data_IF_877770589714
#
_entry.id   IF_877770589714
#
_cell.length_a   1.000
_cell.length_b   1.000
_cell.length_c   1.000
_cell.angle_alpha   90.00
_cell.angle_beta   90.00
_cell.angle_gamma   90.00
#
_symmetry.space_group_name_H-M   'P 1'
#
loop_
_entity.id
_entity.type
_entity.pdbx_description
1 polymer ?
#
# COMPACT_ATOMS: atom_id res chain seq x y z
N UNK A 1 16.97 13.37 10.22
CA UNK A 1 16.21 12.75 11.01
C UNK A 1 14.96 12.41 10.32
N UNK A 2 13.82 12.82 9.75
CA UNK A 2 12.54 12.62 9.68
C UNK A 2 12.81 12.20 7.99
N UNK A 3 13.64 12.35 7.00
CA UNK A 3 13.40 11.76 6.29
C UNK A 3 13.93 10.54 5.93
N UNK A 4 15.25 9.91 6.89
CA UNK A 4 15.61 8.92 7.35
C UNK A 4 13.96 8.16 7.54
N UNK A 5 13.26 7.95 8.57
CA UNK A 5 12.40 7.14 8.89
C UNK A 5 11.31 6.91 7.81
N UNK A 6 10.84 8.05 6.71
CA UNK A 6 10.38 7.60 5.80
C UNK A 6 10.96 6.74 4.77
N UNK A 7 12.07 6.63 4.36
CA UNK A 7 13.16 5.64 3.27
C UNK A 7 13.07 3.99 4.15
N UNK A 8 13.21 4.25 5.23
CA UNK A 8 13.27 2.85 6.05
C UNK A 8 12.12 3.01 6.54
N UNK A 9 10.68 3.07 6.46
CA UNK A 9 9.42 2.92 6.41
C UNK A 9 8.93 2.44 5.00
N UNK A 10 9.42 2.79 3.57
CA UNK A 10 9.37 2.43 2.51
C UNK A 10 9.85 0.88 2.20
N UNK A 11 11.44 0.71 2.63
CA UNK A 11 11.81 -0.04 2.46
C UNK A 11 11.64 -1.38 3.18
N UNK A 12 11.17 -1.06 4.57
CA UNK A 12 10.67 -2.04 5.69
C UNK A 12 9.23 -2.70 4.84
N UNK A 13 7.97 -1.80 4.61
CA UNK A 13 7.05 -1.85 4.17
C UNK A 13 7.17 -2.99 2.40
N UNK A 14 7.84 -2.41 1.90
CA UNK A 14 8.82 -2.96 0.56
C UNK A 14 8.73 -4.33 0.88
N UNK A 15 10.12 -4.59 2.15
CA UNK A 15 10.65 -6.09 2.84
C UNK A 15 9.19 -6.97 3.34
N UNK A 16 8.48 -6.17 3.87
CA UNK A 16 6.99 -6.97 4.55
C UNK A 16 6.84 -7.43 3.37
N UNK A 17 5.86 -6.73 2.24
CA UNK A 17 5.02 -7.20 0.80
C UNK A 17 5.86 -8.20 0.08
N UNK A 18 7.21 -7.69 0.01
CA UNK A 18 8.24 -8.88 -0.89
C UNK A 18 8.25 -10.29 0.06
N UNK A 19 8.69 -10.03 1.50
CA UNK A 19 8.61 -11.53 2.31
C UNK A 19 7.20 -11.83 2.61
N UNK A 20 6.26 -11.27 2.43
CA UNK A 20 4.81 -11.60 2.27
C UNK A 20 4.66 -12.35 0.85
N UNK A 21 4.97 -11.82 -0.72
CA UNK A 21 4.85 -12.29 -1.74
C UNK A 21 5.71 -13.12 -2.43
N UNK A 22 7.04 -13.45 -1.60
CA UNK A 22 8.16 -14.04 -1.89
C UNK A 22 7.83 -15.37 -1.39
N UNK A 23 6.48 -15.39 -0.45
CA UNK A 23 6.65 -16.87 -0.11
C UNK A 23 5.29 -17.62 -0.78
N UNK A 24 4.77 -16.42 -1.77
CA UNK A 24 4.25 -17.08 -2.94
C UNK A 24 5.06 -18.07 -4.23
N UNK A 25 5.79 -17.03 -4.36
CA UNK A 25 6.83 -17.40 -5.95
C UNK A 25 8.13 -18.34 -4.92
N UNK A 26 8.12 -19.43 -4.69
CA UNK A 26 9.34 -19.88 -4.80
C UNK A 26 10.09 -20.33 -6.07
N UNK A 27 10.83 -19.63 -5.67
CA UNK A 27 12.32 -19.34 -6.75
C UNK A 27 12.10 -17.94 -7.25
N UNK A 28 12.94 -16.72 -7.50
CA UNK A 28 13.45 -15.84 -8.81
C UNK A 28 12.89 -14.50 -7.30
N UNK A 29 13.98 -13.78 -7.00
CA UNK A 29 14.05 -12.76 -6.31
C UNK A 29 14.84 -12.15 -7.63
N UNK A 30 13.74 -11.09 -8.49
CA UNK A 30 14.99 -9.84 -8.93
C UNK A 30 14.42 -8.98 -8.31
N UNK A 31 15.17 -7.91 -7.72
CA UNK A 31 15.34 -7.03 -7.14
C UNK A 31 16.77 -6.50 -7.55
N UNK A 32 16.90 -5.66 -8.83
CA UNK A 32 17.74 -4.95 -9.23
C UNK A 32 17.53 -3.74 -8.39
N UNK A 33 18.75 -3.72 -7.66
CA UNK A 33 19.75 -2.58 -6.91
C UNK A 33 21.13 -3.10 -6.53
N UNK A 34 21.92 -2.91 -7.16
CA UNK A 34 23.65 -3.32 -7.40
C UNK A 34 24.45 -4.15 -6.34
N UNK A 35 24.36 -5.43 -6.95
CA UNK A 35 25.38 -6.66 -6.64
C UNK A 35 25.23 -7.03 -5.01
N UNK A 36 24.94 -7.61 -4.74
CA UNK A 36 25.28 -8.77 -4.00
C UNK A 36 24.21 -9.79 -3.48
N UNK A 37 24.48 -11.25 -4.69
CA UNK A 37 23.86 -11.96 -4.55
C UNK A 37 24.15 -12.92 -2.98
N UNK A 38 23.61 -12.57 -2.49
CA UNK A 38 24.05 -13.98 -0.99
C UNK A 38 22.94 -15.22 -1.47
N UNK A 39 22.93 -16.10 -2.10
CA UNK A 39 22.62 -17.12 -2.10
C UNK A 39 22.83 -17.78 -1.01
N UNK A 40 21.63 -17.75 -0.15
CA UNK A 40 20.94 -18.25 1.31
C UNK A 40 20.96 -19.20 0.88
N UNK A 41 21.27 -20.39 1.04
CA UNK A 41 21.07 -21.78 0.58
C UNK A 41 19.96 -22.11 1.38
N UNK A 42 18.84 -22.78 0.51
CA UNK A 42 17.82 -23.73 1.26
C UNK A 42 17.63 -23.64 2.84
N UNK A 43 16.32 -22.93 3.39
CA UNK A 43 16.18 -22.97 4.53
C UNK A 43 15.76 -24.31 4.90
N UNK A 44 16.16 -25.14 6.20
CA UNK A 44 15.96 -26.40 6.50
C UNK A 44 14.77 -27.34 6.63
N UNK A 45 13.52 -26.28 6.11
CA UNK A 45 12.16 -26.70 6.28
C UNK A 45 11.13 -27.05 5.57
N UNK A 46 11.75 -27.70 4.07
CA UNK A 46 11.28 -28.35 2.74
C UNK A 46 11.15 -29.73 3.03
N UNK A 47 10.51 -30.25 3.89
CA UNK A 47 9.43 -31.85 3.84
C UNK A 47 9.39 -31.29 2.11
N UNK A 48 9.57 -32.34 1.40
CA UNK A 48 9.31 -33.14 0.07
C UNK A 48 7.55 -33.02 -0.18
N UNK A 49 7.38 -31.76 -0.66
CA UNK A 49 6.08 -30.75 -0.50
C UNK A 49 5.51 -30.55 -2.01
N UNK A 50 4.27 -31.71 -2.11
CA UNK A 50 3.70 -30.72 -3.34
C UNK A 50 3.34 -29.51 -3.29
N UNK A 51 3.50 -29.04 -4.68
CA UNK A 51 3.38 -27.90 -5.23
C UNK A 51 1.98 -27.36 -4.80
N UNK A 52 1.83 -26.42 -4.54
CA UNK A 52 0.67 -25.34 -4.10
C UNK A 52 -0.41 -25.70 -5.00
N UNK A 53 -1.61 -25.92 -4.95
CA UNK A 53 -2.89 -25.96 -5.64
C UNK A 53 -3.28 -24.31 -6.07
N UNK A 54 -4.14 -24.43 -7.26
CA UNK A 54 -4.15 -22.75 -7.39
C UNK A 54 -5.14 -22.36 -6.83
N UNK A 55 -5.95 -23.07 -6.13
CA UNK A 55 -6.45 -22.46 -4.84
C UNK A 55 -6.51 -22.24 -3.81
N UNK A 56 -5.22 -23.42 -3.02
CA UNK A 56 -4.15 -22.97 -2.07
C UNK A 56 -3.73 -21.45 -2.11
N UNK A 57 -2.87 -21.14 -3.32
CA UNK A 57 -2.51 -20.10 -3.93
C UNK A 57 -3.26 -18.89 -3.49
N UNK A 58 -4.50 -18.92 -3.86
CA UNK A 58 -5.67 -17.86 -4.06
C UNK A 58 -5.87 -17.83 -2.99
N UNK A 59 -6.02 -18.59 -1.84
CA UNK A 59 -6.63 -18.30 -0.56
C UNK A 59 -5.11 -18.04 0.33
N UNK A 60 -4.30 -18.42 0.16
CA UNK A 60 -3.14 -17.25 0.59
C UNK A 60 -3.01 -16.27 0.23
N UNK A 61 -3.21 -15.64 -0.96
CA UNK A 61 -2.70 -14.27 -1.31
C UNK A 61 -3.86 -13.67 -1.18
N UNK A 62 -5.31 -13.96 -0.63
CA UNK A 62 -6.22 -13.00 -0.09
C UNK A 62 -6.13 -12.96 1.55
N UNK A 63 -5.75 -13.89 1.89
CA UNK A 63 -5.08 -13.76 3.42
C UNK A 63 -3.79 -12.92 3.74
N UNK A 64 -3.10 -13.11 2.92
CA UNK A 64 -1.75 -11.28 2.85
C UNK A 64 -2.80 -9.80 2.71
N UNK A 65 -3.82 -10.29 1.36
CA UNK A 65 -4.56 -8.98 1.49
C UNK A 65 -5.10 -8.37 2.51
N UNK A 66 -5.93 -9.64 3.43
CA UNK A 66 -6.92 -9.32 4.46
C UNK A 66 -6.23 -8.69 5.74
N UNK A 67 -5.00 -9.06 5.77
CA UNK A 67 -3.55 -9.20 6.75
C UNK A 67 -3.07 -7.70 6.36
N UNK A 68 -2.45 -7.24 5.49
CA UNK A 68 -2.26 -5.92 4.86
C UNK A 68 -3.09 -5.15 5.21
N UNK A 69 -4.69 -5.12 4.78
CA UNK A 69 -5.39 -4.29 5.19
C UNK A 69 -5.84 -3.74 6.17
N UNK A 70 -5.79 -4.60 7.31
CA UNK A 70 -5.93 -4.66 9.17
C UNK A 70 -5.39 -3.97 9.42
N UNK A 71 -3.47 -4.36 9.20
CA UNK A 71 -2.43 -3.61 9.34
C UNK A 71 -2.36 -1.82 9.20
N UNK A 72 -3.21 -1.59 7.94
CA UNK A 72 -3.22 -0.29 7.65
C UNK A 72 -4.22 0.11 8.06
N UNK A 73 -5.74 -0.52 8.38
CA UNK A 73 -6.40 0.09 9.11
C UNK A 73 -5.93 0.31 10.65
N UNK A 74 -5.66 -0.42 11.38
CA UNK A 74 -4.89 -0.14 12.73
C UNK A 74 -4.20 1.33 12.24
N UNK A 75 -3.31 1.22 11.81
CA UNK A 75 -2.45 2.78 12.06
C UNK A 75 -2.71 3.71 11.32
N UNK A 76 -3.80 3.77 10.42
CA UNK A 76 -4.66 4.26 9.66
C UNK A 76 -5.53 5.15 10.97
N UNK A 77 -6.32 4.11 11.64
CA UNK A 77 -6.80 5.31 13.61
C UNK A 77 -6.62 5.58 14.46
N UNK A 78 -4.81 4.95 14.94
CA UNK A 78 -4.39 5.73 15.38
C UNK A 78 -3.86 6.67 15.19
N UNK A 79 -3.38 6.86 14.02
CA UNK A 79 -2.65 7.99 13.29
C UNK A 79 -3.97 9.13 13.06
N UNK A 80 -5.05 9.05 12.41
CA UNK A 80 -5.80 9.87 12.29
C UNK A 80 -5.98 10.84 13.74
N UNK A 81 -6.41 10.21 14.74
CA UNK A 81 -6.69 10.47 16.28
C UNK A 81 -5.33 11.32 16.33
N UNK A 82 -4.49 11.10 16.30
CA UNK A 82 -3.14 11.87 16.39
C UNK A 82 -2.98 13.03 16.00
N UNK A 83 -3.54 13.26 14.32
CA UNK A 83 -3.27 14.10 13.15
C UNK A 83 -4.66 15.24 13.73
N UNK A 84 -5.93 14.53 13.87
CA UNK A 84 -7.22 15.22 14.30
C UNK A 84 -7.42 16.16 15.42
N UNK A 85 -5.89 15.53 16.53
CA UNK A 85 -6.35 16.15 18.24
C UNK A 85 -6.70 17.66 18.05
N UNK A 86 -5.98 18.77 17.22
CA UNK A 86 -6.38 19.92 17.72
C UNK A 86 -7.40 20.38 16.61
N UNK A 87 -8.25 19.75 16.08
CA UNK A 87 -8.80 20.27 14.57
C UNK A 87 -10.39 20.50 15.53
N UNK A 88 -10.64 21.96 14.72
CA UNK A 88 -12.34 21.45 14.96
C UNK A 88 -13.05 20.75 14.82
N UNK A 89 -13.98 19.98 15.10
CA UNK A 89 -15.07 18.60 14.73
C UNK A 89 -15.58 18.86 13.15
N UNK A 90 -14.77 17.81 12.53
CA UNK A 90 -15.60 17.47 11.08
C UNK A 90 -17.08 17.20 11.04
N UNK A 91 -17.83 17.95 10.51
CA UNK A 91 -19.38 17.21 11.15
C UNK A 91 -19.63 16.78 9.63
N UNK A 92 -19.08 17.66 8.55
CA UNK A 92 -19.45 16.45 7.02
C UNK A 92 -18.80 15.55 6.72
N UNK A 93 -19.35 14.95 5.31
CA UNK A 93 -18.16 13.78 5.23
C UNK A 93 -17.30 14.20 4.03
N UNK A 94 -17.48 15.19 3.64
CA UNK A 94 -16.73 16.40 2.22
C UNK A 94 -15.66 16.68 3.37
N UNK A 95 -15.88 17.36 4.78
CA UNK A 95 -14.44 18.03 5.50
C UNK A 95 -13.55 16.72 6.30
N UNK A 96 -14.07 15.83 6.32
CA UNK A 96 -13.05 14.50 6.58
C UNK A 96 -12.41 14.02 5.48
N UNK A 97 -13.11 14.04 4.14
CA UNK A 97 -12.24 13.73 3.05
C UNK A 97 -10.97 14.71 2.67
N UNK A 98 -11.37 15.82 2.68
CA UNK A 98 -10.26 16.75 2.49
C UNK A 98 -9.56 16.59 3.64
N UNK A 99 -9.81 16.61 4.64
CA UNK A 99 -8.62 16.28 5.76
C UNK A 99 -7.49 15.22 5.97
N UNK A 100 -8.48 14.09 5.09
CA UNK A 100 -7.46 12.94 4.59
C UNK A 100 -6.34 13.42 3.25
N UNK A 101 -7.20 14.03 2.34
CA UNK A 101 -6.27 14.62 1.70
C UNK A 101 -5.42 15.33 1.92
N UNK A 102 -5.55 15.90 2.61
CA UNK A 102 -4.41 17.67 2.77
C UNK A 102 -3.40 16.65 4.09
N UNK A 103 -4.26 16.98 5.16
CA UNK A 103 -3.64 16.50 6.36
C UNK A 103 -2.87 15.45 7.02
N UNK A 104 -3.68 14.29 6.42
CA UNK A 104 -3.51 13.19 6.70
C UNK A 104 -2.44 12.48 5.92
N UNK A 105 -2.70 13.03 4.73
CA UNK A 105 -1.62 12.20 3.31
C UNK A 105 -0.49 13.18 3.09
N UNK A 106 -0.52 14.45 3.86
CA UNK A 106 0.92 14.84 4.11
C UNK A 106 1.66 14.62 4.95
N UNK A 107 0.90 14.32 6.26
CA UNK A 107 1.60 13.56 7.38
C UNK A 107 2.29 12.66 7.13
N UNK A 108 2.05 11.43 6.23
CA UNK A 108 2.10 10.41 5.79
C UNK A 108 3.52 10.13 4.70
N UNK A 109 2.95 10.87 3.91
CA UNK A 109 3.18 10.69 1.93
C UNK A 109 4.16 12.39 2.26
N UNK A 110 4.21 13.13 2.70
CA UNK A 110 4.87 14.93 2.90
C UNK A 110 4.33 15.28 1.62
N UNK A 111 3.00 15.20 1.24
CA UNK A 111 2.88 15.82 -0.43
C UNK A 111 0.71 15.58 -0.16
N UNK A 112 0.18 16.42 -0.47
CA UNK A 112 -1.60 16.57 -0.40
C UNK A 112 -1.60 15.91 -1.56
N UNK A 113 -3.28 15.03 -1.83
CA UNK A 113 -3.08 14.74 -3.12
C UNK A 113 -3.52 15.37 -4.32
N UNK A 114 -3.33 15.21 -5.32
CA UNK A 114 -3.75 16.13 -5.90
C UNK A 114 -4.88 16.40 -7.00
N UNK A 115 -5.85 15.32 -6.80
CA UNK A 115 -6.97 15.31 -7.17
C UNK A 115 -7.98 14.85 -6.13
N UNK A 116 -9.06 15.41 -6.18
CA UNK A 116 -10.25 15.35 -5.25
C UNK A 116 -11.38 15.18 -6.45
N UNK A 117 -12.25 14.33 -7.21
CA UNK A 117 -13.74 13.98 -7.01
C UNK A 117 -14.65 13.85 -6.47
N UNK A 118 -16.02 13.85 -7.07
CA UNK A 118 -17.13 13.64 -6.02
C UNK A 118 -18.19 13.42 -6.29
N UNK A 119 -19.00 12.56 -6.67
CA UNK A 119 -20.40 12.68 -7.33
C UNK A 119 -21.36 13.36 -6.10
N UNK A 120 -20.54 13.60 -5.57
CA UNK A 120 -22.05 14.47 -3.90
C UNK A 120 -22.77 13.29 -3.51
N UNK A 121 -22.82 12.37 -3.49
CA UNK A 121 -23.59 11.21 -3.29
C UNK A 121 -22.61 9.99 -2.43
N UNK A 122 -21.68 10.60 -2.11
CA UNK A 122 -21.31 9.88 -0.96
C UNK A 122 -19.83 8.92 -1.97
N UNK A 123 -19.70 8.97 -3.09
CA UNK A 123 -18.44 8.48 -3.65
C UNK A 123 -17.58 9.71 -3.94
N UNK A 124 -16.41 9.42 -3.55
CA UNK A 124 -15.05 10.52 -3.51
C UNK A 124 -13.77 9.51 -4.09
N UNK A 125 -13.37 9.91 -5.66
CA UNK A 125 -12.18 9.59 -6.12
C UNK A 125 -10.81 10.55 -5.61
N UNK A 126 -10.16 10.12 -4.97
CA UNK A 126 -8.97 10.58 -4.95
C UNK A 126 -7.72 10.49 -5.72
N UNK A 127 -7.01 11.17 -6.22
CA UNK A 127 -5.43 10.95 -7.57
C UNK A 127 -4.42 11.67 -6.51
N UNK A 128 -3.51 10.53 -6.41
CA UNK A 128 -1.78 10.91 -6.46
C UNK A 128 -0.96 10.71 -7.62
N UNK A 129 -0.79 11.49 -8.61
CA UNK A 129 -0.17 11.08 -9.51
C UNK A 129 1.34 10.98 -9.75
N UNK A 130 1.83 10.92 -8.44
CA UNK A 130 3.63 10.37 -8.42
C UNK A 130 3.43 9.83 -6.84
N UNK A 131 2.75 9.33 -6.47
CA UNK A 131 2.60 8.04 -5.12
C UNK A 131 3.96 7.21 -5.29
N UNK A 132 5.01 8.44 -4.42
CA UNK A 132 6.03 8.01 -4.29
C UNK A 132 6.62 6.35 -3.42
N UNK A 133 5.40 5.84 -2.97
CA UNK A 133 5.67 4.61 -2.41
C UNK A 133 5.70 3.29 -3.37
N UNK A 134 4.99 3.32 -4.43
CA UNK A 134 4.94 3.03 -6.08
C UNK A 134 6.98 3.09 -6.57
N UNK A 135 7.10 4.27 -6.42
CA UNK A 135 8.54 4.60 -6.93
C UNK A 135 9.51 3.03 -7.07
N UNK A 136 9.93 2.61 -8.23
CA UNK A 136 11.14 1.46 -8.28
C UNK A 136 10.13 0.06 -8.07
N UNK A 137 8.73 0.21 -8.48
CA UNK A 137 7.85 -0.98 -8.70
C UNK A 137 7.73 -1.35 -9.83
N UNK A 138 8.87 -2.40 -10.74
CA UNK A 138 9.00 -3.01 -12.18
C UNK A 138 8.91 -4.48 -12.16
N UNK A 139 7.81 -4.92 -12.76
CA UNK A 139 8.43 -6.77 -13.03
C UNK A 139 8.40 -6.57 -14.80
N UNK A 140 8.48 -8.00 -15.06
CA UNK A 140 8.97 -8.13 -16.48
C UNK A 140 8.01 -7.75 -17.87
N UNK A 141 6.70 -8.16 -16.95
CA UNK A 141 5.53 -7.40 -18.14
C UNK A 141 4.69 -5.97 -17.16
N UNK A 142 4.23 -5.22 -17.97
CA UNK A 142 3.16 -3.96 -17.15
C UNK A 142 1.96 -4.89 -16.49
N UNK A 143 1.48 -5.58 -16.84
CA UNK A 143 0.53 -6.63 -16.03
C UNK A 143 0.68 -6.92 -14.45
N UNK A 144 2.24 -7.80 -14.44
CA UNK A 144 2.73 -8.19 -13.42
C UNK A 144 2.91 -6.80 -12.68
N UNK A 145 3.69 -5.69 -13.40
CA UNK A 145 4.06 -4.31 -12.43
C UNK A 145 2.81 -3.73 -11.81
N UNK A 146 1.21 -3.61 -12.54
CA UNK A 146 -0.24 -3.62 -12.24
C UNK A 146 -0.17 -4.38 -10.72
N UNK A 147 -0.40 -5.41 -11.23
CA UNK A 147 -0.69 -6.18 -9.79
C UNK A 147 0.28 -6.44 -8.79
N UNK A 148 1.63 -6.28 -8.84
CA UNK A 148 2.22 -5.89 -7.69
C UNK A 148 1.84 -4.55 -7.16
N UNK A 149 1.69 -3.19 -7.84
CA UNK A 149 1.49 -2.04 -7.29
C UNK A 149 -0.30 -2.32 -6.60
N UNK A 150 -1.13 -2.74 -7.11
CA UNK A 150 -2.15 -3.02 -6.62
C UNK A 150 -2.01 -3.91 -5.04
N UNK A 151 -1.49 -4.53 -5.12
CA UNK A 151 -0.68 -5.07 -3.65
C UNK A 151 -0.39 -4.35 -2.62
N UNK A 152 0.83 -3.43 -3.18
CA UNK A 152 1.62 -2.38 -2.49
C UNK A 152 0.22 -1.17 -2.06
N UNK A 153 -0.86 -1.09 -2.56
CA UNK A 153 -1.70 -0.38 -2.50
C UNK A 153 -3.13 -0.58 -1.44
N UNK A 154 -2.96 -2.46 -0.73
CA UNK A 154 -3.45 -2.69 -0.36
C UNK A 154 -3.61 -2.23 1.74
N UNK A 155 -2.26 -1.54 1.97
CA UNK A 155 -2.21 -1.18 3.25
C UNK A 155 -2.92 0.40 2.92
N UNK A 156 -1.97 1.29 2.02
CA UNK A 156 -2.92 2.37 1.72
C UNK A 156 -4.28 2.56 1.81
N UNK A 157 -5.20 1.52 1.30
CA UNK A 157 -6.31 1.47 1.52
C UNK A 157 -6.89 1.15 2.52
N UNK A 158 -6.07 0.53 3.64
CA UNK A 158 -6.71 0.15 5.13
C UNK A 158 -6.09 1.67 6.14
N UNK A 159 -5.50 2.16 5.40
CA UNK A 159 -4.95 2.85 6.21
C UNK A 159 -5.81 4.54 5.97
N UNK A 160 -6.53 4.61 4.94
CA UNK A 160 -7.43 5.61 4.42
C UNK A 160 -8.82 5.09 5.48
N UNK A 161 -9.33 3.98 5.45
CA UNK A 161 -10.37 3.20 5.89
C UNK A 161 -10.38 3.18 7.39
N UNK A 162 -9.06 3.04 8.35
CA UNK A 162 -8.92 3.47 9.38
C UNK A 162 -8.99 4.82 9.52
N UNK A 163 -8.33 5.61 8.82
CA UNK A 163 -8.99 7.01 9.59
C UNK A 163 -10.03 7.41 9.09
N UNK A 164 -10.82 6.66 8.23
CA UNK A 164 -12.40 7.38 8.24
C UNK A 164 -12.90 6.88 9.10
N UNK A 165 -13.08 5.93 9.83
CA UNK A 165 -13.55 5.07 10.79
C UNK A 165 -13.34 5.66 11.96
N UNK A 166 -12.14 6.01 12.20
CA UNK A 166 -11.39 7.01 13.33
C UNK A 166 -12.71 8.16 13.91
N UNK A 167 -12.87 8.73 12.23
CA UNK A 167 -13.42 10.40 12.20
C UNK A 167 -14.97 10.02 11.97
N UNK A 168 -15.60 9.09 12.04
CA UNK A 168 -17.22 8.37 11.96
C UNK A 168 -17.51 8.31 11.19
N UNK A 169 -16.58 8.32 9.78
CA UNK A 169 -17.33 7.70 8.53
C UNK A 169 -16.65 5.96 8.14
N UNK A 170 -17.85 5.36 8.02
CA UNK A 170 -17.36 3.83 7.56
C UNK A 170 -17.46 3.85 6.12
N UNK A 171 -16.61 3.73 5.45
CA UNK A 171 -16.46 3.45 4.13
C UNK A 171 -15.47 2.10 3.18
N UNK A 172 -15.52 1.83 2.37
CA UNK A 172 -14.92 0.94 1.42
C UNK A 172 -14.00 1.78 0.59
N UNK A 173 -13.05 0.96 0.38
CA UNK A 173 -11.38 2.15 0.10
C UNK A 173 -10.93 1.25 -1.07
N UNK A 174 -10.89 1.01 -2.13
CA UNK A 174 -10.63 0.30 -3.19
C UNK A 174 -9.38 1.35 -4.12
N UNK A 175 -8.19 0.88 -4.22
CA UNK A 175 -6.89 1.43 -5.53
C UNK A 175 -7.24 0.75 -6.86
N UNK A 176 -6.69 1.89 -7.41
CA UNK A 176 -6.69 1.08 -8.91
C UNK A 176 -4.96 1.80 -9.40
N UNK A 177 -4.53 1.31 -10.74
CA UNK A 177 -3.48 1.82 -11.21
C UNK A 177 -3.61 1.91 -12.73
N UNK A 178 -3.93 3.03 -13.24
CA UNK A 178 -4.97 3.46 -14.74
C UNK A 178 -3.94 2.85 -15.62
N UNK A 179 -2.56 2.77 -15.60
CA UNK A 179 -1.41 2.99 -16.25
C UNK A 179 -0.11 2.61 -15.51
N UNK A 180 0.81 1.20 -15.74
CA UNK A 180 2.30 0.79 -15.22
C UNK A 180 3.02 1.64 -15.43
N UNK A 181 2.81 2.83 -16.59
CA UNK A 181 4.21 3.21 -17.29
C UNK A 181 4.45 4.66 -16.46
N UNK A 182 2.88 5.09 -15.68
CA UNK A 182 2.69 6.55 -15.58
C UNK A 182 3.28 6.24 -13.73
N UNK A 183 3.88 5.22 -13.72
CA UNK A 183 4.35 4.59 -12.15
C UNK A 183 5.51 5.78 -11.93
N UNK A 184 6.14 6.41 -11.00
CA UNK A 184 7.01 7.18 -11.03
C UNK A 184 8.32 6.10 -10.75
N UNK A 185 9.21 6.34 -11.56
CA UNK A 185 10.60 5.60 -12.09
C UNK A 185 10.53 4.34 -12.83
N UNK A 186 9.33 4.12 -14.08
CA UNK A 186 9.18 3.34 -14.73
C UNK A 186 10.09 3.76 -15.98
N UNK A 187 10.36 5.01 -16.20
CA UNK A 187 10.99 5.20 -17.05
C UNK A 187 12.00 6.23 -16.87
N UNK A 188 13.23 5.44 -17.87
CA UNK A 188 14.37 5.51 -18.60
C UNK A 188 14.71 4.28 -19.72
#
# INVERSE_FOLDING_TARGET
MKEVADGCFQQLYGEIVRSMVGFLRGNVVIMACSQIVVALGRYPWQTEGVAPTPEEEAAHREAVIIKLEAMGYDVGCRFAERVARDRPRMLEPLDVIKFVCKDFWIAIFKKQIDKLQTNHRGVFVVQDFSFRWLAGISAATDQETREMALLFLVFPCGLIRGALANLGLTAIVNADVPDARALPGCGE
#
